data_IF_129033884827
#
_entry.id   IF_129033884827
#
_cell.length_a   1.000
_cell.length_b   1.000
_cell.length_c   1.000
_cell.angle_alpha   90.00
_cell.angle_beta   90.00
_cell.angle_gamma   90.00
#
_symmetry.space_group_name_H-M   'P 1'
#
loop_
_entity.id
_entity.type
_entity.pdbx_description
1 polymer ?
#
# COMPACT_ATOMS: atom_id res chain seq x y z
N UNK A 1 16.33 1.27 -8.56
CA UNK A 1 15.32 1.82 -7.87
C UNK A 1 15.66 2.89 -6.89
N UNK A 2 14.51 3.78 -7.43
CA UNK A 2 15.14 5.14 -6.65
C UNK A 2 14.23 4.91 -5.07
N UNK A 3 14.90 4.49 -4.39
CA UNK A 3 14.21 4.41 -2.20
C UNK A 3 13.47 5.88 -1.91
N UNK A 4 14.59 6.86 -2.53
CA UNK A 4 12.76 8.18 -1.83
C UNK A 4 11.57 8.24 -2.73
N UNK A 5 11.64 8.03 -3.62
CA UNK A 5 10.31 8.06 -4.46
C UNK A 5 9.53 6.29 -3.77
N UNK A 6 9.65 5.33 -3.65
CA UNK A 6 8.96 4.46 -3.34
C UNK A 6 8.56 4.52 -1.49
N UNK A 7 9.57 5.55 -0.62
CA UNK A 7 8.95 5.72 0.54
C UNK A 7 8.09 6.74 0.20
N UNK A 8 8.16 7.89 -0.36
CA UNK A 8 7.14 8.99 -0.60
C UNK A 8 5.25 8.40 -0.98
N UNK A 9 5.74 7.43 -2.10
CA UNK A 9 4.49 6.25 -2.82
C UNK A 9 3.89 5.71 -1.63
N UNK A 10 4.82 5.12 -0.45
CA UNK A 10 3.57 4.37 0.72
C UNK A 10 3.44 5.49 1.53
N UNK A 11 4.22 6.28 1.84
CA UNK A 11 3.33 6.92 2.74
C UNK A 11 1.88 7.46 2.29
N UNK A 12 2.14 7.79 0.81
CA UNK A 12 1.01 7.93 0.17
C UNK A 12 -0.29 6.95 -0.21
N UNK A 13 0.13 6.13 0.05
CA UNK A 13 -0.73 4.79 -0.20
C UNK A 13 -1.51 5.04 1.45
N UNK A 14 -0.46 4.73 2.29
CA UNK A 14 -0.97 4.64 3.90
C UNK A 14 -2.14 6.01 4.14
N UNK A 15 -1.92 6.90 3.76
CA UNK A 15 -2.78 7.79 4.34
C UNK A 15 -3.76 7.55 3.25
N UNK A 16 -4.50 6.57 2.45
CA UNK A 16 -5.96 6.17 2.01
C UNK A 16 -6.11 4.98 2.83
N UNK A 17 -4.86 4.59 3.77
CA UNK A 17 -5.97 3.29 4.43
C UNK A 17 -6.84 3.29 5.03
N UNK A 18 -7.73 2.68 5.20
CA UNK A 18 -9.08 2.36 6.18
C UNK A 18 -8.49 1.09 6.96
N UNK A 19 -8.61 0.86 8.22
CA UNK A 19 -8.95 0.29 9.48
C UNK A 19 -10.13 0.26 9.84
N UNK A 20 -10.09 -1.35 10.29
CA UNK A 20 -11.56 -1.73 10.80
C UNK A 20 -11.01 -2.75 12.34
N UNK A 21 -11.88 -2.61 13.08
CA UNK A 21 -11.42 -4.19 13.96
C UNK A 21 -12.60 -5.01 13.82
N UNK A 22 -12.18 -6.01 13.49
CA UNK A 22 -12.84 -7.72 13.03
C UNK A 22 -12.98 -8.82 14.33
N UNK A 23 -13.84 -9.93 14.10
CA UNK A 23 -13.29 -10.92 15.28
C UNK A 23 -12.35 -11.61 14.92
N UNK A 24 -11.03 -11.71 15.47
CA UNK A 24 -9.85 -12.49 14.50
C UNK A 24 -8.60 -12.67 15.70
N UNK A 25 -7.80 -13.29 16.06
CA UNK A 25 -6.77 -13.26 17.03
C UNK A 25 -6.06 -11.80 16.73
N UNK A 26 -5.89 -11.58 15.36
CA UNK A 26 -5.31 -10.08 15.23
C UNK A 26 -6.32 -9.00 14.62
N UNK A 27 -7.49 -8.86 16.05
CA UNK A 27 -8.38 -7.79 15.71
C UNK A 27 -8.30 -6.46 15.03
N UNK A 28 -7.00 -5.92 14.59
CA UNK A 28 -7.12 -4.42 13.36
C UNK A 28 -6.77 -5.59 12.01
N UNK A 29 -7.71 -5.04 11.39
CA UNK A 29 -7.48 -5.01 10.16
C UNK A 29 -7.22 -3.91 9.32
N UNK A 30 -6.46 -3.51 8.55
CA UNK A 30 -6.02 -2.38 7.38
C UNK A 30 -6.12 -2.68 6.15
N UNK A 31 -6.40 -1.57 5.24
CA UNK A 31 -6.57 -2.65 4.02
C UNK A 31 -6.45 -1.08 2.92
N UNK A 32 -5.78 -1.11 1.62
CA UNK A 32 -6.09 0.65 0.86
C UNK A 32 -7.11 0.24 -0.21
N UNK A 33 -8.33 1.01 0.12
CA UNK A 33 -9.20 0.56 -0.76
C UNK A 33 -8.67 1.22 -2.35
N UNK A 34 -9.18 0.44 -3.32
CA UNK A 34 -8.30 0.04 -4.53
C UNK A 34 -6.91 -0.81 -5.19
N UNK A 35 -6.39 -1.35 -4.07
CA UNK A 35 -5.51 -1.69 -4.43
C UNK A 35 -6.24 -3.15 -3.72
N UNK A 36 -6.43 -3.85 -4.79
CA UNK A 36 -6.87 -5.29 -4.57
C UNK A 36 -5.53 -6.22 -4.17
N UNK A 37 -5.40 -6.95 -3.05
CA UNK A 37 -4.88 -8.03 -2.63
C UNK A 37 -4.18 -6.93 -0.94
N UNK A 38 -3.96 -5.49 -1.27
CA UNK A 38 -3.21 -5.20 -0.59
C UNK A 38 -4.15 -4.97 0.83
N UNK A 39 -3.74 -5.61 1.90
CA UNK A 39 -4.41 -5.62 3.41
C UNK A 39 -3.99 -6.66 4.46
N UNK A 40 -3.57 -6.38 5.91
CA UNK A 40 -2.60 -6.56 6.64
C UNK A 40 -3.48 -6.59 7.85
N UNK A 41 -3.11 -7.52 8.83
CA UNK A 41 -3.81 -7.65 10.02
C UNK A 41 -2.86 -7.11 11.55
N UNK A 42 -3.26 -7.34 12.39
CA UNK A 42 -2.05 -7.20 13.54
C UNK A 42 -2.81 -7.24 15.00
N UNK A 43 -2.44 -7.66 16.22
CA UNK A 43 -2.75 -7.21 17.36
C UNK A 43 -3.29 -6.23 17.87
N UNK A 44 -2.05 -5.09 17.22
CA UNK A 44 -2.26 -3.49 17.69
C UNK A 44 -2.81 -2.79 16.65
N UNK A 45 -2.68 -1.51 16.33
CA UNK A 45 -3.56 -0.50 15.54
C UNK A 45 -1.93 -0.01 14.51
N UNK A 46 -1.17 -0.11 15.88
CA UNK A 46 0.64 -0.15 15.32
C UNK A 46 1.14 -0.96 14.32
N UNK A 47 1.21 -1.99 14.85
CA UNK A 47 1.38 -3.28 14.17
C UNK A 47 0.81 -3.57 12.66
N UNK A 48 -0.52 -3.47 12.61
CA UNK A 48 -1.28 -3.60 11.75
C UNK A 48 -0.90 -2.59 10.80
N UNK A 49 -0.38 -1.43 11.17
CA UNK A 49 0.23 -0.14 10.10
C UNK A 49 1.09 -0.31 9.76
N UNK A 50 2.40 -0.84 10.70
CA UNK A 50 3.66 -1.33 9.89
C UNK A 50 3.25 -3.05 9.33
N UNK A 51 2.73 -4.20 9.13
CA UNK A 51 2.44 -5.16 8.66
C UNK A 51 1.48 -4.91 7.02
N UNK A 52 0.68 -3.38 7.37
CA UNK A 52 0.31 -3.15 5.62
C UNK A 52 1.61 -1.94 5.15
N UNK A 53 2.45 -1.57 6.11
CA UNK A 53 4.07 -1.16 4.72
C UNK A 53 3.96 -2.21 4.02
N UNK A 54 4.89 -2.92 4.88
CA UNK A 54 5.67 -4.15 4.21
C UNK A 54 4.98 -4.69 3.08
N UNK A 55 3.58 -4.94 3.42
CA UNK A 55 2.72 -5.50 1.79
C UNK A 55 2.71 -4.74 0.94
N UNK A 56 2.44 -2.96 0.94
CA UNK A 56 2.35 -2.33 0.24
C UNK A 56 3.59 -2.73 -0.68
N UNK A 57 4.86 -2.36 -0.18
CA UNK A 57 6.22 -2.20 -0.46
C UNK A 57 6.65 -3.87 -1.17
N UNK A 58 6.06 -5.04 -0.78
CA UNK A 58 5.89 -5.96 -1.52
C UNK A 58 5.22 -6.35 -2.93
N UNK A 59 4.04 -6.07 -2.69
CA UNK A 59 2.92 -5.36 -3.70
C UNK A 59 3.33 -4.59 -4.69
N UNK A 60 4.01 -3.86 -4.38
CA UNK A 60 4.67 -2.72 -5.82
C UNK A 60 5.92 -4.20 -6.31
N UNK A 61 6.89 -4.30 -6.17
CA UNK A 61 7.91 -4.69 -6.26
C UNK A 61 7.15 -5.95 -7.47
N UNK A 62 6.58 -6.69 -6.81
CA UNK A 62 5.85 -7.78 -7.93
C UNK A 62 5.14 -7.30 -8.66
N UNK A 63 4.82 -6.42 -9.07
CA UNK A 63 3.69 -5.67 -9.96
C UNK A 63 4.77 -5.16 -11.11
N UNK A 64 5.89 -3.98 -10.90
CA UNK A 64 7.43 -3.67 -11.08
C UNK A 64 8.10 -5.30 -11.82
N UNK A 65 8.38 -6.23 -11.33
CA UNK A 65 8.59 -7.42 -11.83
C UNK A 65 7.55 -8.24 -13.12
N UNK A 66 6.84 -7.93 -12.99
CA UNK A 66 5.52 -8.67 -13.68
C UNK A 66 4.79 -7.30 -14.74
N UNK A 67 5.58 -6.21 -14.81
CA UNK A 67 4.91 -5.18 -15.83
C UNK A 67 3.27 -4.91 -15.76
N UNK A 68 2.95 -4.65 -14.09
CA UNK A 68 1.51 -4.44 -14.40
C UNK A 68 1.36 -3.24 -13.63
N UNK A 69 0.25 -3.24 -13.98
CA UNK A 69 -0.20 -1.62 -13.87
C UNK A 69 -1.12 -1.56 -12.24
N UNK A 70 -0.77 -0.15 -11.76
CA UNK A 70 -1.07 0.31 -10.39
C UNK A 70 -2.43 1.40 -10.24
N UNK A 71 -2.84 1.71 -11.83
CA UNK A 71 -3.34 3.40 -11.96
C UNK A 71 -4.52 3.79 -10.67
N UNK A 72 -5.03 2.66 -10.00
CA UNK A 72 -6.20 3.25 -9.21
C UNK A 72 -6.48 3.78 -7.98
N UNK A 73 -4.89 3.89 -7.18
CA UNK A 73 -4.47 4.57 -6.31
C UNK A 73 -4.00 5.98 -6.61
N UNK A 74 -3.06 6.02 -7.73
CA UNK A 74 -2.58 7.00 -7.82
C UNK A 74 -3.43 8.42 -8.61
N UNK A 75 -4.21 7.93 -9.27
CA UNK A 75 -5.16 8.57 -10.16
C UNK A 75 -5.87 9.35 -8.55
N UNK A 76 -6.06 8.70 -7.39
CA UNK A 76 -7.20 9.64 -5.99
C UNK A 76 -5.70 10.07 -5.65
N UNK A 77 -4.74 9.77 -5.14
CA UNK A 77 -3.66 10.19 -4.64
C UNK A 77 -3.27 11.54 -4.74
N UNK A 78 -3.51 11.64 -6.48
CA UNK A 78 -2.90 13.22 -7.32
C UNK A 78 -1.24 13.01 -6.98
N UNK A 79 -0.49 11.50 -7.05
CA UNK A 79 0.71 11.50 -7.91
C UNK A 79 0.67 11.68 -9.54
N UNK A 80 1.77 12.35 -9.65
CA UNK A 80 1.97 12.69 -11.09
C UNK A 80 2.33 11.30 -12.08
N UNK A 81 1.59 11.05 -12.84
CA UNK A 81 1.65 9.77 -13.75
C UNK A 81 3.26 9.38 -14.66
N UNK A 82 4.34 10.67 -14.34
CA UNK A 82 5.35 10.36 -14.50
C UNK A 82 5.93 9.59 -13.00
N UNK A 83 5.48 10.03 -11.90
CA UNK A 83 6.17 9.44 -10.62
C UNK A 83 6.10 7.80 -10.65
N UNK A 84 4.80 7.30 -11.05
CA UNK A 84 4.10 6.42 -11.30
C UNK A 84 5.31 5.31 -12.04
N UNK A 85 5.18 6.07 -13.12
CA UNK A 85 6.46 5.16 -13.96
C UNK A 85 7.87 5.18 -13.70
N UNK A 86 8.54 6.02 -12.82
CA UNK A 86 9.42 5.94 -12.22
C UNK A 86 9.58 4.81 -11.04
N UNK A 87 8.69 4.38 -10.91
CA UNK A 87 8.03 3.17 -9.82
C UNK A 87 8.13 1.63 -10.68
N UNK A 88 7.67 1.54 -11.83
CA UNK A 88 7.50 1.06 -12.63
C UNK A 88 8.35 0.78 -13.81
#
# INVERSE_FOLDING_TARGET
MNCAIIQEYREKVLSHAQYEVIEDEEPYYGEVPGLAGVYATGRSLEECRENLKHVIEGWILVRREHNLAVESIFRKAGLAEEEVKEVF
#
